data_IF_082712174475
#
_entry.id   IF_082712174475
#
_cell.length_a   1.000
_cell.length_b   1.000
_cell.length_c   1.000
_cell.angle_alpha   90.00
_cell.angle_beta   90.00
_cell.angle_gamma   90.00
#
_symmetry.space_group_name_H-M   'P 1'
#
loop_
_entity.id
_entity.type
_entity.pdbx_description
1 polymer ?
#
# COMPACT_ATOMS: atom_id res chain seq x y z
N UNK A 1 12.39 8.67 -18.84
CA UNK A 1 14.15 8.47 -19.05
C UNK A 1 14.04 7.64 -16.87
N UNK A 2 13.27 7.63 -15.91
CA UNK A 2 14.09 7.55 -15.14
C UNK A 2 13.81 5.34 -15.29
N UNK A 3 12.95 4.96 -15.46
CA UNK A 3 13.02 3.34 -15.73
C UNK A 3 13.85 2.98 -16.74
N UNK A 4 13.99 3.53 -18.10
CA UNK A 4 15.25 3.50 -18.95
C UNK A 4 16.77 3.30 -18.10
N UNK A 5 16.46 4.34 -17.00
CA UNK A 5 17.86 4.64 -16.27
C UNK A 5 17.82 2.90 -14.93
N UNK A 6 16.85 2.84 -14.27
CA UNK A 6 16.63 2.00 -13.86
C UNK A 6 16.24 -0.18 -14.09
N UNK A 7 16.18 -0.01 -15.31
CA UNK A 7 15.63 -1.20 -15.68
C UNK A 7 17.43 -1.65 -15.99
N UNK A 8 18.62 -1.30 -15.63
CA UNK A 8 20.10 -1.57 -15.84
C UNK A 8 20.17 -1.91 -14.73
N UNK A 9 19.38 -1.86 -13.41
CA UNK A 9 19.97 -2.79 -12.23
C UNK A 9 18.81 -3.38 -11.57
N UNK A 10 17.67 -3.12 -12.15
CA UNK A 10 15.90 -4.23 -11.23
C UNK A 10 15.65 -4.36 -12.27
N UNK A 11 14.58 -4.91 -12.13
CA UNK A 11 13.29 -6.13 -13.24
C UNK A 11 12.23 -5.28 -12.95
N UNK A 12 11.92 -3.65 -13.86
CA UNK A 12 11.14 -2.95 -13.89
C UNK A 12 10.19 -3.04 -15.33
N UNK A 13 9.33 -2.98 -14.97
CA UNK A 13 8.10 -3.45 -16.02
C UNK A 13 7.48 -1.89 -15.96
N UNK A 14 7.06 -0.70 -17.29
CA UNK A 14 6.21 -0.22 -17.11
C UNK A 14 6.86 1.27 -18.34
N UNK A 15 6.19 2.22 -18.16
CA UNK A 15 5.11 2.68 -17.90
C UNK A 15 3.93 1.92 -17.99
N UNK A 16 2.55 1.45 -16.85
CA UNK A 16 1.79 0.96 -16.84
C UNK A 16 0.35 1.92 -16.72
N UNK A 17 -0.36 1.92 -17.51
CA UNK A 17 -1.91 2.54 -17.48
C UNK A 17 -2.12 2.12 -15.73
N UNK A 18 -2.66 3.20 -14.94
CA UNK A 18 -2.54 3.21 -13.12
C UNK A 18 -4.74 2.48 -13.64
N UNK A 19 -5.28 2.42 -14.41
CA UNK A 19 -6.78 2.05 -14.37
C UNK A 19 -6.56 0.31 -14.27
N UNK A 20 -5.53 -0.41 -15.61
CA UNK A 20 -5.23 -1.25 -15.69
C UNK A 20 -4.18 -2.32 -14.93
N UNK A 21 -3.62 -1.14 -14.19
CA UNK A 21 -2.16 -1.47 -13.50
C UNK A 21 -2.15 -3.01 -12.20
N UNK A 22 -3.20 -2.79 -12.09
CA UNK A 22 -4.12 -3.92 -10.68
C UNK A 22 -4.55 -5.24 -11.14
N UNK A 23 -4.65 -4.80 -12.81
CA UNK A 23 -5.55 -6.48 -13.40
C UNK A 23 -4.04 -7.15 -14.00
N UNK A 24 -3.60 -6.19 -14.59
CA UNK A 24 -2.11 -6.92 -15.22
C UNK A 24 -1.03 -7.19 -14.73
N UNK A 25 -0.85 -6.90 -12.98
CA UNK A 25 0.33 -7.41 -11.93
C UNK A 25 0.01 -9.19 -11.81
N UNK A 26 -1.10 -9.59 -11.62
CA UNK A 26 -1.12 -11.23 -11.85
C UNK A 26 -0.47 -11.68 -12.93
N UNK A 27 -0.82 -11.64 -14.20
CA UNK A 27 -0.66 -11.22 -15.33
C UNK A 27 1.03 -11.63 -15.92
N UNK A 28 1.70 -10.12 -15.44
CA UNK A 28 3.12 -10.26 -15.59
C UNK A 28 3.93 -10.44 -14.61
N UNK A 29 3.04 -11.08 -13.25
CA UNK A 29 3.81 -11.39 -11.94
C UNK A 29 5.06 -10.21 -11.46
N UNK A 30 3.98 -8.88 -11.05
CA UNK A 30 4.18 -7.94 -10.51
C UNK A 30 4.27 -8.09 -9.09
N UNK A 31 5.39 -7.47 -8.04
CA UNK A 31 5.47 -7.73 -6.79
C UNK A 31 5.48 -6.66 -6.48
N UNK A 32 5.80 -5.50 -6.94
CA UNK A 32 5.33 -4.10 -6.28
C UNK A 32 5.25 -3.28 -6.98
N UNK A 33 3.80 -2.46 -6.74
CA UNK A 33 3.24 -1.49 -7.84
C UNK A 33 4.06 -0.36 -7.39
N UNK A 34 4.50 0.64 -8.53
CA UNK A 34 5.50 1.75 -7.60
C UNK A 34 4.05 3.06 -8.24
N UNK A 35 3.37 3.93 -7.51
CA UNK A 35 2.81 4.97 -8.02
C UNK A 35 3.48 6.37 -7.28
N UNK A 36 3.38 7.20 -8.51
CA UNK A 36 3.99 8.76 -8.09
C UNK A 36 3.55 9.52 -6.83
N UNK A 37 2.03 9.14 -7.08
CA UNK A 37 0.62 10.38 -5.93
C UNK A 37 -0.28 9.02 -5.36
N UNK A 38 -0.78 9.36 -4.25
CA UNK A 38 -1.74 9.35 -3.48
C UNK A 38 -2.65 8.32 -4.38
N UNK A 39 -3.41 8.91 -4.74
CA UNK A 39 -4.46 8.09 -5.73
C UNK A 39 -4.39 7.43 -6.86
N UNK A 40 -3.20 7.61 -7.08
CA UNK A 40 -2.70 6.52 -8.77
C UNK A 40 -2.46 5.41 -8.40
N UNK A 41 -2.35 4.37 -6.99
CA UNK A 41 -2.65 3.06 -6.22
C UNK A 41 -3.60 2.55 -5.59
N UNK A 42 -3.69 3.47 -4.69
CA UNK A 42 -4.90 3.24 -3.55
C UNK A 42 -5.89 3.28 -3.79
N UNK A 43 -6.85 3.96 -4.47
CA UNK A 43 -8.03 3.68 -5.06
C UNK A 43 -8.14 2.13 -5.47
N UNK A 44 -7.70 1.24 -6.48
CA UNK A 44 -7.45 0.39 -6.56
C UNK A 44 -6.99 -0.61 -5.74
N UNK A 45 -6.26 -0.22 -4.78
CA UNK A 45 -5.98 -1.23 -3.40
C UNK A 45 -7.00 -1.08 -2.79
N UNK A 46 -7.41 -0.25 -2.41
CA UNK A 46 -8.66 -0.46 -1.07
C UNK A 46 -9.96 -0.51 -1.71
N UNK A 47 -10.53 -0.49 -3.34
CA UNK A 47 -10.95 -1.19 -3.93
C UNK A 47 -11.41 -2.75 -3.69
N UNK A 48 -10.10 -3.20 -3.53
CA UNK A 48 -9.91 -5.05 -4.01
C UNK A 48 -9.68 -5.68 -2.41
N UNK A 49 -8.67 -4.46 -1.33
CA UNK A 49 -8.20 -4.96 -0.28
C UNK A 49 -8.95 -4.37 1.16
N UNK A 50 -10.11 -3.14 1.08
CA UNK A 50 -10.66 -2.90 2.14
C UNK A 50 -9.92 -2.20 3.41
N UNK A 51 -10.20 -2.66 4.79
CA UNK A 51 -9.59 -2.14 5.49
C UNK A 51 -8.46 -3.37 5.72
N UNK A 52 -8.07 -4.15 5.05
CA UNK A 52 -7.00 -5.24 5.11
C UNK A 52 -5.40 -4.61 5.36
N UNK A 53 -5.04 -2.98 4.59
CA UNK A 53 -3.66 -2.37 4.59
C UNK A 53 -3.32 -1.71 5.95
N UNK A 54 -2.26 -1.72 5.60
CA UNK A 54 -1.11 -0.81 6.70
C UNK A 54 -0.50 0.24 5.58
N UNK A 55 -0.27 1.28 6.29
CA UNK A 55 0.89 2.27 6.12
C UNK A 55 2.10 2.25 6.32
N UNK A 56 3.28 2.04 5.51
CA UNK A 56 4.64 2.00 6.22
C UNK A 56 5.10 3.20 5.56
N UNK A 57 6.02 3.66 6.26
CA UNK A 57 7.18 5.17 6.21
C UNK A 57 8.32 4.42 5.43
N UNK A 58 8.98 4.02 4.95
CA UNK A 58 10.41 3.60 4.18
C UNK A 58 11.19 4.68 4.46
N UNK A 59 12.48 4.27 4.65
CA UNK A 59 13.55 5.80 4.91
C UNK A 59 13.72 6.66 6.22
N UNK A 60 12.98 6.10 7.16
CA UNK A 60 12.93 6.68 8.94
C UNK A 60 14.43 6.06 8.75
N UNK A 61 14.60 6.72 9.92
CA UNK A 61 15.91 5.44 11.08
C UNK A 61 15.29 4.83 12.35
N UNK A 62 14.05 5.11 11.77
CA UNK A 62 13.32 4.07 12.85
C UNK A 62 12.00 3.44 12.11
N UNK A 63 11.20 2.31 12.72
CA UNK A 63 9.94 1.86 11.86
C UNK A 63 8.88 2.79 12.14
N UNK A 64 8.29 3.29 11.09
CA UNK A 64 7.30 4.09 11.43
C UNK A 64 6.40 3.21 10.83
N UNK A 65 4.96 2.79 11.40
CA UNK A 65 3.40 2.12 10.85
C UNK A 65 2.11 2.92 11.34
N UNK A 66 1.42 3.15 10.41
CA UNK A 66 -0.07 3.41 10.62
C UNK A 66 -0.93 2.19 9.87
N UNK A 67 -2.33 2.25 10.56
CA UNK A 67 -3.28 2.03 10.17
C UNK A 67 -3.97 2.70 8.76
N UNK A 68 -4.33 1.99 7.90
CA UNK A 68 -4.66 2.51 6.38
C UNK A 68 -6.05 2.95 7.02
N UNK A 69 -6.62 3.91 7.50
CA UNK A 69 -8.02 4.19 7.56
C UNK A 69 -8.31 5.64 7.81
N UNK A 70 -9.62 6.16 7.09
CA UNK A 70 -9.65 7.78 7.41
C UNK A 70 -10.44 7.94 8.92
N UNK A 71 -10.61 9.24 9.24
CA UNK A 71 -11.39 9.92 10.03
C UNK A 71 -11.81 8.62 10.57
N UNK A 72 -13.41 8.29 9.74
CA UNK A 72 -14.81 7.54 10.01
C UNK A 72 -15.86 8.43 11.13
N UNK A 73 -15.77 9.76 10.80
CA UNK A 73 -16.53 10.19 11.28
C UNK A 73 -18.14 10.02 11.35
N UNK A 74 -18.48 8.96 10.37
CA UNK A 74 -19.76 8.80 10.58
C UNK A 74 -20.18 8.01 11.17
N UNK A 75 -19.19 6.82 11.92
CA UNK A 75 -19.03 5.89 12.96
C UNK A 75 -18.50 6.31 14.31
N UNK A 76 -18.64 7.75 14.68
CA UNK A 76 -18.05 8.11 15.99
C UNK A 76 -18.98 7.70 16.64
N UNK A 77 -18.80 6.87 18.18
CA UNK A 77 -19.69 7.12 19.32
C UNK A 77 -20.62 5.49 18.83
N UNK A 78 -20.28 4.82 17.46
CA UNK A 78 -21.44 4.02 17.10
C UNK A 78 -21.12 2.29 17.91
N UNK A 79 -19.48 2.59 18.00
CA UNK A 79 -18.79 1.02 18.31
C UNK A 79 -18.72 -0.03 17.51
N UNK A 80 -18.63 0.30 15.72
CA UNK A 80 -18.71 -0.62 14.90
C UNK A 80 -17.59 -0.35 14.24
N UNK A 81 -16.56 0.43 14.75
CA UNK A 81 -14.67 0.63 13.87
C UNK A 81 -14.33 -0.58 14.03
N UNK A 82 -13.71 -1.01 12.63
CA UNK A 82 -13.55 -2.14 12.47
C UNK A 82 -12.04 -2.26 12.81
N UNK A 83 -11.11 -2.58 13.58
CA UNK A 83 -9.83 -2.74 14.30
C UNK A 83 -8.63 -3.49 13.17
N UNK A 84 -9.56 -4.17 11.77
CA UNK A 84 -8.41 -4.74 11.37
C UNK A 84 -7.17 -4.47 10.82
N UNK A 85 -7.15 -2.99 10.40
CA UNK A 85 -6.01 -2.67 10.04
C UNK A 85 -4.84 -2.14 11.01
N UNK A 86 -5.82 -1.80 12.21
CA UNK A 86 -4.69 -1.58 13.45
C UNK A 86 -4.04 -2.53 13.70
N UNK A 87 -4.48 -3.71 14.19
CA UNK A 87 -4.33 -5.17 14.72
C UNK A 87 -3.14 -5.91 13.63
N UNK A 88 -3.18 -5.48 11.97
CA UNK A 88 -2.41 -5.75 11.12
C UNK A 88 -1.24 -4.51 11.36
N UNK A 89 -1.14 -3.31 11.75
CA UNK A 89 0.08 -3.10 11.87
C UNK A 89 0.86 -3.42 12.92
N UNK A 90 0.09 -3.73 14.27
CA UNK A 90 0.59 -4.15 15.57
C UNK A 90 1.40 -5.79 15.26
N UNK A 91 0.77 -6.44 14.20
CA UNK A 91 1.23 -7.54 13.76
C UNK A 91 2.60 -7.76 12.92
N UNK A 92 2.68 -6.51 12.28
CA UNK A 92 3.82 -6.16 11.30
C UNK A 92 4.87 -5.68 12.10
N UNK A 93 4.87 -4.57 13.14
CA UNK A 93 5.65 -4.04 14.15
C UNK A 93 6.17 -5.16 15.07
N UNK A 94 5.26 -6.38 15.37
CA UNK A 94 6.33 -7.28 16.39
C UNK A 94 6.73 -8.38 15.59
N UNK A 95 6.52 -8.12 14.33
CA UNK A 95 7.04 -9.20 13.71
C UNK A 95 8.71 -8.78 13.13
N UNK A 96 9.00 -7.20 12.91
CA UNK A 96 10.01 -6.91 12.06
C UNK A 96 10.85 -6.07 13.05
N UNK A 97 10.13 -5.80 13.95
CA UNK A 97 10.94 -4.84 15.28
C UNK A 97 11.92 -5.04 16.05
N UNK A 98 13.29 -5.64 15.25
CA UNK A 98 14.22 -6.22 15.91
C UNK A 98 15.40 -5.14 16.52
#
# INVERSE_FOLDING_TARGET
>A
PAIKKLKKKYSIIGPLSPDTSFLQRNKLKIDVLIGHYHDQVLTSFKTKFDLDAINITIGLPFIRISPDHGIGTDIIGKGIANPKSFKNAIKFFSKYNV
#
